data_IF_583999779878
#
_entry.id   IF_583999779878
#
_cell.length_a   1.000
_cell.length_b   1.000
_cell.length_c   1.000
_cell.angle_alpha   90.00
_cell.angle_beta   90.00
_cell.angle_gamma   90.00
#
_symmetry.space_group_name_H-M   'P 1'
#
loop_
_entity.id
_entity.type
_entity.pdbx_description
1 polymer ?
#
# COMPACT_ATOMS: atom_id res chain seq x y z
N UNK A 1 -10.34 -19.23 28.26
CA UNK A 1 -9.53 -17.98 27.66
C UNK A 1 -9.70 -17.96 26.04
N UNK A 2 -10.07 -16.90 25.96
CA UNK A 2 -10.89 -16.73 24.46
C UNK A 2 -9.13 -16.72 23.88
N UNK A 3 -8.23 -17.62 23.25
CA UNK A 3 -7.01 -17.11 22.39
C UNK A 3 -7.59 -16.21 21.51
N UNK A 4 -6.41 -15.27 21.23
CA UNK A 4 -6.24 -14.32 20.01
C UNK A 4 -5.68 -15.31 18.60
N UNK A 5 -6.24 -14.75 18.01
CA UNK A 5 -5.80 -14.43 16.55
C UNK A 5 -5.10 -13.46 16.30
N UNK A 6 -4.30 -13.82 15.48
CA UNK A 6 -3.31 -12.72 14.60
C UNK A 6 -2.89 -13.00 13.43
N UNK A 7 -2.81 -11.95 12.61
CA UNK A 7 -2.36 -11.89 11.31
C UNK A 7 -0.72 -12.02 11.14
N UNK A 8 0.21 -12.99 10.60
CA UNK A 8 1.27 -13.28 10.46
C UNK A 8 1.73 -13.11 8.98
N UNK A 9 2.99 -11.86 8.99
CA UNK A 9 3.07 -11.74 7.70
C UNK A 9 4.97 -11.92 7.82
N UNK A 10 5.12 -13.20 6.91
CA UNK A 10 6.33 -13.18 6.29
C UNK A 10 7.25 -13.40 5.35
N UNK A 11 8.03 -12.41 5.48
CA UNK A 11 9.30 -12.03 4.21
C UNK A 11 10.78 -12.87 4.33
N UNK A 12 11.14 -13.95 3.33
CA UNK A 12 12.19 -14.21 3.09
C UNK A 12 12.91 -13.44 2.20
N UNK A 13 14.08 -13.18 2.72
CA UNK A 13 15.30 -11.58 2.94
C UNK A 13 16.48 -13.09 3.17
N UNK A 14 17.35 -12.82 1.78
CA UNK A 14 18.67 -13.46 2.07
C UNK A 14 19.48 -14.43 2.96
N UNK A 15 18.15 -15.46 3.67
CA UNK A 15 18.61 -16.31 4.54
C UNK A 15 18.14 -15.96 5.66
N UNK A 16 17.67 -15.10 5.96
CA UNK A 16 16.81 -14.71 7.02
C UNK A 16 15.16 -14.20 6.71
N UNK A 17 14.44 -14.69 8.19
CA UNK A 17 12.83 -14.64 7.27
C UNK A 17 12.26 -13.64 8.74
N UNK A 18 11.71 -12.50 8.03
CA UNK A 18 11.38 -11.12 8.63
C UNK A 18 10.04 -11.95 8.98
N UNK A 19 9.38 -11.64 10.61
CA UNK A 19 8.31 -11.76 10.67
C UNK A 19 7.50 -10.86 11.56
N UNK A 20 6.13 -10.56 11.03
CA UNK A 20 5.55 -9.25 11.78
C UNK A 20 4.36 -9.95 12.25
N UNK A 21 3.73 -9.95 13.53
CA UNK A 21 2.40 -9.91 14.05
C UNK A 21 1.46 -9.25 14.54
N UNK A 22 0.24 -9.04 13.75
CA UNK A 22 -0.80 -7.95 14.41
C UNK A 22 -2.17 -9.08 14.73
N UNK A 23 -2.32 -8.12 15.87
CA UNK A 23 -3.51 -8.87 16.18
C UNK A 23 -4.41 -8.59 15.25
N UNK A 24 -5.34 -9.58 14.91
CA UNK A 24 -6.52 -9.70 14.30
C UNK A 24 -8.25 -9.52 15.19
N UNK A 25 -9.25 -8.73 14.06
CA UNK A 25 -10.24 -8.78 14.42
C UNK A 25 -11.56 -9.53 13.74
N UNK A 26 -11.89 -10.80 14.32
CA UNK A 26 -13.13 -11.56 14.00
C UNK A 26 -14.37 -10.58 13.97
N UNK A 27 -14.98 -10.37 12.75
CA UNK A 27 -16.01 -9.72 12.22
C UNK A 27 -16.94 -11.08 12.48
N UNK A 28 -16.93 -11.84 11.50
CA UNK A 28 -17.62 -12.73 11.12
C UNK A 28 -16.88 -14.19 11.10
N UNK A 29 -17.48 -15.31 10.09
CA UNK A 29 -16.86 -16.47 9.77
C UNK A 29 -16.11 -16.30 8.43
N UNK A 30 -16.01 -15.27 8.36
CA UNK A 30 -15.38 -15.15 6.77
C UNK A 30 -14.56 -13.81 6.77
N UNK A 31 -14.75 -13.21 7.38
CA UNK A 31 -14.25 -11.92 7.51
C UNK A 31 -13.23 -11.50 8.92
N UNK A 32 -11.91 -11.44 8.90
CA UNK A 32 -10.61 -11.12 9.77
C UNK A 32 -10.40 -9.76 9.43
N UNK A 33 -10.01 -9.13 10.15
CA UNK A 33 -9.35 -7.21 10.02
C UNK A 33 -8.61 -7.61 10.66
N UNK A 34 -6.88 -7.01 10.15
CA UNK A 34 -5.70 -7.01 10.68
C UNK A 34 -5.33 -5.71 9.94
N UNK A 35 -4.58 -4.67 10.88
CA UNK A 35 -4.05 -3.50 10.42
C UNK A 35 -3.02 -3.73 10.67
N UNK A 36 -1.60 -3.46 9.47
CA UNK A 36 -0.39 -3.71 9.15
C UNK A 36 0.19 -2.42 10.09
N UNK A 37 1.72 -2.79 10.24
CA UNK A 37 2.65 -1.60 11.17
C UNK A 37 3.35 -1.53 9.68
N UNK A 38 3.99 -0.27 10.30
CA UNK A 38 5.49 -0.02 9.38
C UNK A 38 5.88 -1.17 9.63
N UNK A 39 6.31 -1.21 7.76
CA UNK A 39 6.93 -2.87 7.46
C UNK A 39 8.18 -2.40 6.22
N UNK A 40 9.29 -2.87 6.09
CA UNK A 40 9.85 -3.11 5.12
C UNK A 40 9.19 -3.02 4.12
N UNK A 41 9.44 -2.60 2.80
CA UNK A 41 8.64 -2.89 1.43
C UNK A 41 9.54 -4.29 1.27
N UNK A 42 8.49 -5.10 0.24
CA UNK A 42 8.82 -6.74 -0.33
C UNK A 42 7.15 -7.04 -0.43
N UNK A 43 7.32 -8.18 -0.79
CA UNK A 43 6.36 -9.46 -0.63
C UNK A 43 6.53 -10.52 0.40
N UNK A 44 5.33 -10.78 1.26
CA UNK A 44 5.34 -11.36 2.58
C UNK A 44 4.00 -12.31 2.31
N UNK A 45 4.13 -13.47 2.63
CA UNK A 45 3.33 -14.37 2.78
C UNK A 45 2.45 -13.83 4.16
N UNK A 46 1.40 -14.66 3.81
CA UNK A 46 0.20 -13.99 4.82
C UNK A 46 -0.12 -15.34 5.64
N UNK A 47 -0.24 -15.54 6.64
CA UNK A 47 -0.61 -16.27 7.84
C UNK A 47 -2.15 -16.01 8.93
N UNK A 48 -2.85 -17.06 9.35
CA UNK A 48 -3.91 -16.45 10.44
C UNK A 48 -2.89 -17.59 11.80
N UNK A 49 -2.56 -17.12 12.28
CA UNK A 49 -2.05 -17.69 14.11
C UNK A 49 -2.77 -18.20 15.10
N UNK A 50 -3.11 -19.05 15.78
CA UNK A 50 -3.74 -18.94 17.28
C UNK A 50 -2.83 -19.67 17.67
N UNK A 51 -2.84 -18.67 19.44
CA UNK A 51 -1.69 -19.32 20.25
C UNK A 51 0.14 -19.46 19.74
N UNK A 52 0.13 -18.57 18.59
CA UNK A 52 1.52 -19.04 18.19
C UNK A 52 1.77 -20.26 17.10
N UNK A 53 0.70 -20.82 16.65
CA UNK A 53 0.32 -22.14 15.80
C UNK A 53 -0.27 -21.76 14.78
N UNK A 54 0.25 -21.69 13.08
CA UNK A 54 -0.33 -21.54 12.20
C UNK A 54 -1.28 -22.30 11.83
N UNK A 55 -2.24 -21.79 12.08
CA UNK A 55 -3.67 -21.96 11.44
C UNK A 55 -4.12 -21.86 10.18
N UNK A 56 -3.80 -21.12 9.58
CA UNK A 56 -4.40 -21.05 7.92
C UNK A 56 -3.17 -20.32 7.18
N UNK A 57 -2.91 -20.75 6.05
CA UNK A 57 -2.02 -19.63 5.17
C UNK A 57 -2.56 -19.15 3.98
N UNK A 58 -2.29 -18.31 3.52
CA UNK A 58 -3.24 -17.42 2.57
C UNK A 58 -2.30 -18.02 1.10
N UNK A 59 -2.99 -17.86 -0.52
CA UNK A 59 -2.61 -18.24 -1.35
C UNK A 59 -1.60 -17.02 -2.16
N UNK A 60 -2.46 -15.95 -1.57
CA UNK A 60 -2.34 -14.91 -2.32
C UNK A 60 -0.87 -14.01 -1.06
N UNK A 61 0.33 -13.54 -1.73
CA UNK A 61 1.16 -12.73 -0.73
C UNK A 61 0.23 -11.03 -0.90
N UNK A 62 1.06 -10.24 0.29
CA UNK A 62 0.70 -8.72 0.61
C UNK A 62 1.97 -8.38 0.58
N UNK A 63 1.94 -6.89 -0.33
CA UNK A 63 3.22 -6.41 -0.90
C UNK A 63 3.44 -5.15 0.32
N UNK A 64 4.14 -4.88 1.09
CA UNK A 64 4.34 -3.65 1.48
C UNK A 64 5.27 -2.77 0.46
N UNK A 65 4.23 -1.28 0.11
CA UNK A 65 5.27 -0.74 -0.88
C UNK A 65 5.47 0.60 -0.50
N UNK A 66 7.11 1.16 -0.60
CA UNK A 66 7.14 2.52 -0.44
C UNK A 66 6.02 3.38 -0.80
N UNK A 67 5.99 4.54 -0.03
CA UNK A 67 4.88 5.51 -0.19
C UNK A 67 5.47 6.52 -1.41
N UNK A 68 4.90 6.98 -2.08
CA UNK A 68 5.11 7.76 -2.95
C UNK A 68 6.06 9.43 -3.02
N UNK A 69 7.13 9.60 -3.64
CA UNK A 69 7.63 10.47 -3.14
C UNK A 69 7.41 11.84 -4.22
N UNK A 70 7.19 13.08 -4.09
CA UNK A 70 6.91 14.35 -5.11
C UNK A 70 8.37 14.75 -4.81
N UNK A 71 8.97 15.71 -6.00
CA UNK A 71 10.22 16.03 -6.02
C UNK A 71 10.13 17.17 -7.09
N UNK A 72 9.42 17.86 -8.54
CA UNK A 72 8.60 18.15 -9.07
C UNK A 72 7.74 17.99 -9.52
N UNK A 73 7.02 19.30 -9.92
CA UNK A 73 5.63 19.66 -11.16
C UNK A 73 6.12 20.77 -12.39
N UNK A 74 5.39 20.45 -13.02
CA UNK A 74 5.34 21.74 -14.28
C UNK A 74 4.09 21.28 -14.79
N UNK A 75 3.52 22.52 -15.22
CA UNK A 75 3.78 24.07 -14.90
C UNK A 75 3.31 24.01 -13.23
N UNK A 76 3.91 25.03 -12.54
CA UNK A 76 3.28 25.62 -11.10
C UNK A 76 2.27 26.49 -11.22
N UNK A 77 1.67 26.95 -12.48
CA UNK A 77 0.73 27.53 -12.57
C UNK A 77 -0.52 26.85 -13.50
N UNK A 78 -1.87 27.49 -13.36
CA UNK A 78 -2.67 26.84 -14.59
C UNK A 78 -3.79 27.75 -14.78
N UNK A 79 -5.30 27.70 -15.75
CA UNK A 79 -6.05 28.25 -15.54
C UNK A 79 -7.25 28.10 -14.51
N UNK A 80 -7.83 29.23 -14.04
CA UNK A 80 -8.85 29.19 -12.82
C UNK A 80 -9.56 27.94 -13.74
N UNK A 81 -10.11 28.34 -14.92
CA UNK A 81 -10.87 27.53 -15.76
C UNK A 81 -10.94 25.95 -15.61
N UNK A 82 -9.69 25.73 -15.47
CA UNK A 82 -9.10 23.90 -15.15
C UNK A 82 -8.35 23.79 -16.89
N UNK A 83 -7.98 22.29 -16.97
CA UNK A 83 -7.71 22.28 -18.14
C UNK A 83 -6.19 22.13 -18.37
N UNK A 84 -5.83 22.30 -17.60
CA UNK A 84 -4.04 22.48 -17.53
C UNK A 84 -3.15 21.22 -16.65
N UNK A 85 -2.24 20.22 -17.92
CA UNK A 85 -1.87 19.38 -17.49
C UNK A 85 -0.49 19.66 -16.56
N UNK A 86 -0.55 18.54 -15.69
CA UNK A 86 0.32 18.64 -14.58
C UNK A 86 1.31 17.79 -14.69
N UNK A 87 2.67 17.65 -15.20
CA UNK A 87 3.71 16.72 -15.14
C UNK A 87 4.46 16.52 -13.42
N UNK A 88 4.31 15.69 -13.30
CA UNK A 88 4.75 15.68 -11.36
C UNK A 88 5.60 14.18 -11.72
N UNK A 89 6.80 14.75 -10.83
CA UNK A 89 8.29 13.73 -10.88
C UNK A 89 8.33 13.67 -9.49
N UNK A 90 8.78 12.46 -9.05
CA UNK A 90 8.98 11.79 -8.18
C UNK A 90 10.09 10.41 -7.71
N UNK A 91 9.33 9.57 -7.47
CA UNK A 91 9.58 8.18 -6.92
C UNK A 91 8.66 7.37 -6.53
N UNK A 92 8.62 6.15 -6.74
CA UNK A 92 7.84 4.85 -5.94
C UNK A 92 5.85 5.15 -6.64
N UNK A 93 6.25 5.72 -7.92
CA UNK A 93 4.69 5.72 -8.57
C UNK A 93 4.00 4.47 -8.73
N UNK A 94 3.40 4.21 -8.26
CA UNK A 94 2.56 2.32 -9.52
C UNK A 94 1.15 2.59 -9.96
N UNK A 95 1.20 2.00 -10.95
CA UNK A 95 -0.34 2.31 -12.09
C UNK A 95 -0.99 1.44 -11.33
N UNK A 96 -1.87 1.52 -10.04
CA UNK A 96 -2.48 0.31 -9.80
C UNK A 96 -4.14 1.19 -9.54
N UNK A 97 -4.12 2.50 -9.61
CA UNK A 97 -5.63 3.14 -9.77
C UNK A 97 -6.28 3.84 -8.44
N UNK A 98 -4.59 3.63 -7.33
CA UNK A 98 -4.87 4.37 -5.91
C UNK A 98 -4.39 5.82 -5.92
N UNK A 99 -3.64 6.42 -6.85
CA UNK A 99 -2.39 7.45 -7.20
C UNK A 99 -4.15 8.51 -7.73
N UNK A 100 -4.11 10.14 -7.01
CA UNK A 100 -4.89 10.42 -7.27
C UNK A 100 -4.42 11.96 -6.83
N UNK A 101 -4.20 13.14 -7.89
CA UNK A 101 -3.87 14.66 -8.05
C UNK A 101 -5.26 14.99 -6.99
N UNK A 102 -4.71 15.57 -6.15
CA UNK A 102 -5.83 16.72 -5.32
C UNK A 102 -4.96 18.25 -5.72
N UNK A 103 -5.83 19.16 -6.59
CA UNK A 103 -5.82 20.51 -6.12
C UNK A 103 -7.31 20.98 -5.93
N UNK A 104 -6.79 21.65 -4.66
CA UNK A 104 -7.74 22.15 -3.72
C UNK A 104 -9.39 20.77 -2.99
N UNK A 105 -10.08 21.47 -3.52
CA UNK A 105 -11.05 20.75 -3.63
C UNK A 105 -11.53 19.55 -4.84
N UNK A 106 -10.73 19.85 -5.38
CA UNK A 106 -10.68 19.05 -6.95
C UNK A 106 -10.10 17.69 -6.82
N UNK A 107 -10.11 16.95 -7.29
CA UNK A 107 -9.50 15.27 -7.22
C UNK A 107 -9.75 15.10 -9.04
N UNK A 108 -8.61 14.91 -9.58
CA UNK A 108 -8.30 14.19 -10.47
C UNK A 108 -7.30 12.51 -10.56
N UNK A 109 -7.80 11.61 -11.56
CA UNK A 109 -6.95 10.06 -11.18
C UNK A 109 -5.54 10.80 -11.96
N UNK A 110 -4.23 9.72 -11.12
CA UNK A 110 -3.63 10.13 -12.12
C UNK A 110 -3.37 9.26 -13.12
N UNK A 111 -2.06 9.99 -13.94
CA UNK A 111 -2.02 8.88 -15.47
C UNK A 111 -0.55 8.77 -14.82
N UNK A 112 -0.29 7.46 -14.64
CA UNK A 112 1.28 7.07 -14.19
C UNK A 112 1.93 6.49 -15.41
N UNK A 113 3.07 7.72 -15.73
CA UNK A 113 3.80 7.28 -17.12
C UNK A 113 5.35 6.53 -16.54
N UNK A 114 5.41 6.60 -14.95
CA UNK A 114 6.37 5.63 -14.70
C UNK A 114 6.50 5.72 -13.47
N UNK A 115 7.63 5.31 -12.77
CA UNK A 115 7.68 5.17 -11.55
C UNK A 115 8.29 6.30 -10.83
N UNK A 116 8.66 7.38 -11.76
CA UNK A 116 8.85 8.56 -11.33
C UNK A 116 8.56 9.79 -12.02
N UNK A 117 7.23 9.28 -12.82
CA UNK A 117 6.90 10.45 -13.26
C UNK A 117 5.17 9.97 -13.54
N UNK A 118 4.17 11.16 -13.49
CA UNK A 118 2.71 11.23 -13.95
C UNK A 118 2.16 12.56 -14.19
N UNK A 119 1.49 12.53 -14.69
CA UNK A 119 0.14 13.32 -15.08
C UNK A 119 -0.74 13.77 -14.65
N UNK A 120 -1.75 14.57 -14.28
CA UNK A 120 -2.90 15.14 -13.79
C UNK A 120 -3.52 16.58 -14.59
N UNK A 121 -4.84 16.18 -14.61
CA UNK A 121 -5.75 17.15 -15.20
C UNK A 121 -6.59 17.95 -14.60
#
# INVERSE_FOLDING_TARGET
ADAALMCQFTAAEAGEQRVTSVPATRHNEHRLTCTTEATPPGLYAVAITRDGAVHAVSAATFEFRRPPVLTSLAPNFGSQDGGTVVHVHGANFVDDGSLWCHFGATASIADVHSSHELSCS
#
